data_IF_300291576025
#
_entry.id   IF_300291576025
#
_cell.length_a   1.000
_cell.length_b   1.000
_cell.length_c   1.000
_cell.angle_alpha   90.00
_cell.angle_beta   90.00
_cell.angle_gamma   90.00
#
_symmetry.space_group_name_H-M   'P 1'
#
loop_
_entity.id
_entity.type
_entity.pdbx_description
1 polymer ?
#
# COMPACT_ATOMS: atom_id res chain seq x y z
N UNK A 1 5.00 -25.19 20.98
CA UNK A 1 5.30 -23.79 20.32
C UNK A 1 4.72 -23.52 19.08
N UNK A 2 3.34 -22.84 19.31
CA UNK A 2 3.13 -22.62 17.89
C UNK A 2 3.76 -22.47 16.73
N UNK A 3 3.99 -23.00 16.00
CA UNK A 3 4.68 -23.05 14.47
C UNK A 3 4.11 -21.55 13.55
N UNK A 4 5.09 -20.82 14.04
CA UNK A 4 5.09 -19.35 13.50
C UNK A 4 5.68 -19.67 11.89
N UNK A 5 4.81 -19.25 11.35
CA UNK A 5 4.59 -19.03 9.23
C UNK A 5 5.92 -18.01 8.94
N UNK A 6 6.31 -18.35 7.56
CA UNK A 6 7.37 -17.48 7.06
C UNK A 6 6.89 -16.08 7.00
N UNK A 7 5.61 -16.18 6.59
CA UNK A 7 4.83 -14.93 6.75
C UNK A 7 4.52 -13.77 7.82
N UNK A 8 5.28 -14.26 8.94
CA UNK A 8 4.91 -13.78 10.55
C UNK A 8 6.24 -12.98 10.55
N UNK A 9 6.42 -11.96 9.78
CA UNK A 9 7.60 -11.31 10.18
C UNK A 9 7.68 -10.46 11.50
N UNK A 10 6.23 -10.26 11.95
CA UNK A 10 6.97 -9.07 13.31
C UNK A 10 7.02 -9.65 14.36
N UNK A 11 8.44 -8.63 14.90
CA UNK A 11 9.17 -9.02 15.79
C UNK A 11 10.20 -9.54 15.52
N UNK A 12 11.27 -9.62 14.10
CA UNK A 12 12.01 -10.36 13.93
C UNK A 12 13.13 -9.07 13.87
N UNK A 13 14.27 -9.71 13.73
CA UNK A 13 15.32 -8.42 13.51
C UNK A 13 15.42 -8.25 12.16
N UNK A 14 15.43 -7.16 12.03
CA UNK A 14 15.64 -6.38 10.66
C UNK A 14 17.45 -5.43 10.11
N UNK A 15 17.01 -5.12 8.95
CA UNK A 15 17.89 -4.00 8.80
C UNK A 15 17.39 -2.13 9.08
N UNK A 16 18.56 -1.40 8.64
CA UNK A 16 17.60 0.01 9.09
C UNK A 16 17.02 0.40 7.72
N UNK A 17 16.18 0.90 8.37
CA UNK A 17 15.08 1.31 7.13
C UNK A 17 15.41 2.56 6.09
N UNK A 18 15.42 2.09 5.14
CA UNK A 18 15.24 2.92 3.92
C UNK A 18 14.28 3.65 4.13
N UNK A 19 14.87 5.47 3.54
CA UNK A 19 13.55 6.17 4.13
C UNK A 19 13.28 7.14 2.69
N UNK A 20 14.00 6.79 1.95
CA UNK A 20 14.03 7.09 1.08
C UNK A 20 12.86 6.93 -0.07
N UNK A 21 11.84 7.71 -0.10
CA UNK A 21 10.48 7.71 -0.73
C UNK A 21 10.56 7.47 -2.48
N UNK A 22 10.23 6.09 -2.35
CA UNK A 22 10.27 6.00 -4.33
C UNK A 22 8.30 6.11 -4.69
N UNK A 23 8.24 6.73 -5.30
CA UNK A 23 6.85 6.97 -5.76
C UNK A 23 5.83 5.27 -6.26
N UNK A 24 4.92 4.59 -6.06
CA UNK A 24 4.31 4.09 -7.09
C UNK A 24 5.07 4.05 -8.77
N UNK A 25 5.46 3.43 -9.55
CA UNK A 25 5.32 3.65 -11.07
C UNK A 25 4.44 2.75 -11.38
N UNK A 26 3.83 3.29 -12.57
CA UNK A 26 2.47 3.31 -13.42
C UNK A 26 2.62 1.79 -12.73
N UNK A 27 2.67 0.59 -13.57
CA UNK A 27 2.45 -0.98 -13.43
C UNK A 27 2.08 -0.92 -11.88
N UNK A 28 2.78 -0.64 -10.89
CA UNK A 28 2.05 -0.78 -9.39
C UNK A 28 0.98 0.19 -9.19
N UNK A 29 0.78 0.93 -9.75
CA UNK A 29 -0.51 1.55 -9.90
C UNK A 29 -1.48 1.05 -10.21
N UNK A 30 -1.48 0.46 -11.43
CA UNK A 30 -2.58 -0.20 -12.09
C UNK A 30 -2.76 -1.42 -11.78
N UNK A 31 -1.90 -2.64 -11.10
CA UNK A 31 -1.68 -3.76 -10.08
C UNK A 31 -2.84 -3.33 -9.06
N UNK A 32 -2.30 -1.88 -8.16
CA UNK A 32 -3.25 -1.73 -7.36
C UNK A 32 -4.94 -1.47 -7.51
N UNK A 33 -4.91 -0.59 -8.32
CA UNK A 33 -6.23 -0.27 -8.96
C UNK A 33 -6.92 -1.42 -9.73
N UNK A 34 -6.89 -2.23 -10.49
CA UNK A 34 -7.67 -3.76 -10.74
C UNK A 34 -7.39 -4.43 -9.65
N UNK A 35 -6.69 -4.56 -8.80
CA UNK A 35 -7.09 -5.01 -7.50
C UNK A 35 -8.27 -4.29 -6.53
N UNK A 36 -8.30 -3.39 -6.32
CA UNK A 36 -9.09 -2.62 -5.67
C UNK A 36 -10.58 -2.76 -6.46
N UNK A 37 -10.46 -2.66 -7.60
CA UNK A 37 -11.54 -2.59 -8.91
C UNK A 37 -12.39 -4.31 -8.87
N UNK A 38 -11.57 -4.96 -8.79
CA UNK A 38 -11.97 -6.57 -8.77
C UNK A 38 -12.74 -7.02 -7.24
N UNK A 39 -12.21 -6.65 -6.54
CA UNK A 39 -12.47 -6.52 -4.82
C UNK A 39 -13.78 -5.72 -4.46
N UNK A 40 -14.48 -5.02 -5.18
CA UNK A 40 -15.33 -3.78 -4.70
C UNK A 40 -16.54 -4.91 -5.95
N UNK A 41 -15.93 -5.54 -6.87
CA UNK A 41 -17.39 -5.55 -8.08
C UNK A 41 -18.42 -6.30 -7.67
N UNK A 42 -19.26 -6.43 -8.08
CA UNK A 42 -20.68 -7.16 -7.70
C UNK A 42 -20.98 -8.63 -9.06
N UNK A 43 -20.49 -9.59 -8.23
CA UNK A 43 -20.36 -10.26 -7.27
C UNK A 43 -19.01 -9.46 -7.11
N UNK A 44 -18.45 -9.60 -5.80
CA UNK A 44 -16.38 -9.22 -5.68
C UNK A 44 -16.08 -10.75 -6.92
N UNK A 45 -14.91 -10.80 -7.43
CA UNK A 45 -13.59 -11.73 -8.01
C UNK A 45 -13.21 -12.30 -7.14
N UNK A 46 -12.51 -11.16 -6.24
CA UNK A 46 -11.54 -11.75 -5.16
C UNK A 46 -11.85 -10.99 -3.86
N UNK A 47 -11.32 -11.45 -2.98
CA UNK A 47 -11.40 -10.77 -1.46
C UNK A 47 -10.08 -10.57 -0.82
N UNK A 48 -9.51 -9.78 0.42
CA UNK A 48 -8.46 -9.20 0.44
C UNK A 48 -7.71 -10.59 1.43
N UNK A 49 -8.48 -11.50 1.96
CA UNK A 49 -8.48 -12.32 2.46
C UNK A 49 -8.08 -13.76 1.64
N UNK A 50 -8.41 -13.66 0.69
CA UNK A 50 -8.22 -14.90 -0.40
C UNK A 50 -6.53 -14.08 -1.35
N UNK A 51 -6.59 -12.97 -1.00
CA UNK A 51 -4.95 -12.35 -1.61
C UNK A 51 -4.32 -12.98 -0.61
N UNK A 52 -4.70 -12.31 0.84
CA UNK A 52 -3.45 -12.66 1.65
C UNK A 52 -3.37 -14.11 2.06
N UNK A 53 -4.07 -15.48 1.78
CA UNK A 53 -3.99 -16.64 2.04
C UNK A 53 -2.91 -17.26 0.78
N UNK A 54 -3.16 -16.67 -0.46
CA UNK A 54 -2.21 -16.91 -1.41
C UNK A 54 -0.84 -16.56 -1.03
N UNK A 55 -0.46 -14.96 -0.78
CA UNK A 55 0.40 -14.74 0.03
C UNK A 55 1.57 -15.27 1.13
N UNK A 56 0.81 -15.97 1.91
CA UNK A 56 1.24 -16.43 3.14
C UNK A 56 1.38 -18.13 2.72
N UNK A 57 0.78 -18.64 1.67
CA UNK A 57 1.18 -20.12 1.44
C UNK A 57 2.17 -20.06 -0.28
N UNK A 58 2.50 -18.79 -0.94
CA UNK A 58 3.08 -18.65 -2.02
C UNK A 58 4.74 -20.02 -1.88
N UNK A 59 5.28 -20.32 -0.47
CA UNK A 59 6.47 -20.90 -0.25
C UNK A 59 7.69 -19.48 0.35
N UNK A 60 8.61 -20.20 1.11
CA UNK A 60 8.94 -19.36 2.22
C UNK A 60 10.28 -18.42 1.20
N UNK A 61 10.42 -19.16 -0.18
CA UNK A 61 11.76 -18.97 -0.98
C UNK A 61 11.04 -17.49 -1.73
N UNK A 62 10.20 -17.82 -2.75
CA UNK A 62 8.69 -16.26 -3.42
C UNK A 62 8.64 -15.35 -2.51
N UNK A 63 7.97 -15.68 -1.17
CA UNK A 63 8.08 -14.86 -0.33
C UNK A 63 9.20 -14.12 -0.20
N UNK A 64 10.28 -14.40 0.24
CA UNK A 64 11.76 -13.98 0.54
C UNK A 64 12.52 -12.80 -0.38
N UNK A 65 12.37 -13.64 -1.98
CA UNK A 65 12.84 -12.80 -2.83
C UNK A 65 12.39 -12.04 -3.79
N UNK A 66 10.89 -12.07 -3.60
CA UNK A 66 9.99 -10.84 -4.52
C UNK A 66 10.26 -9.94 -4.13
N UNK A 67 9.43 -9.39 -4.30
CA UNK A 67 9.43 -7.33 -3.96
C UNK A 67 8.14 -7.21 -2.99
N UNK A 68 7.42 -6.49 -3.11
CA UNK A 68 6.02 -6.55 -2.25
C UNK A 68 5.12 -6.26 -3.41
N UNK A 69 5.02 -5.15 -4.59
CA UNK A 69 3.92 -5.71 -5.36
C UNK A 69 4.47 -6.80 -6.33
N UNK A 70 5.12 -7.44 -6.96
CA UNK A 70 5.45 -8.44 -7.29
C UNK A 70 4.61 -9.60 -6.99
N UNK A 71 5.07 -10.26 -5.09
CA UNK A 71 4.00 -10.73 -4.09
C UNK A 71 2.58 -10.62 -4.44
N UNK A 72 2.34 -9.17 -4.40
CA UNK A 72 0.71 -8.84 -4.90
C UNK A 72 0.03 -9.50 -6.41
N UNK A 73 1.00 -8.69 -7.33
CA UNK A 73 0.82 -9.18 -8.56
C UNK A 73 0.53 -11.19 -8.65
N UNK A 74 1.16 -11.62 -8.41
CA UNK A 74 1.53 -13.24 -8.24
C UNK A 74 0.05 -13.31 -7.56
N UNK A 75 -0.16 -12.86 -5.96
CA UNK A 75 -1.69 -13.81 -5.75
C UNK A 75 -2.31 -12.93 -6.56
N UNK A 76 -2.72 -12.16 -7.26
CA UNK A 76 -3.98 -11.52 -7.66
C UNK A 76 -4.11 -12.51 -8.70
N UNK A 77 -2.85 -13.04 -9.74
CA UNK A 77 -2.76 -14.07 -10.71
C UNK A 77 -3.48 -14.86 -10.14
N UNK A 78 -2.38 -16.30 -9.20
CA UNK A 78 -3.34 -17.14 -8.68
C UNK A 78 -4.47 -17.56 -8.03
N UNK A 79 -5.01 -16.37 -7.51
CA UNK A 79 -6.40 -16.39 -6.62
C UNK A 79 -7.70 -16.21 -8.16
N UNK A 80 -6.85 -15.53 -9.14
CA UNK A 80 -8.07 -15.34 -10.61
C UNK A 80 -7.99 -16.85 -11.44
N UNK A 81 -6.80 -17.79 -10.94
CA UNK A 81 -6.82 -18.39 -11.83
C UNK A 81 -7.75 -20.25 -10.68
N UNK A 82 -7.18 -20.15 -9.85
CA UNK A 82 -8.14 -21.10 -8.76
C UNK A 82 -9.63 -20.61 -8.53
N UNK A 83 -9.95 -19.64 -9.29
CA UNK A 83 -11.10 -19.13 -9.08
C UNK A 83 -12.01 -19.57 -10.72
N UNK A 84 -11.34 -19.59 -11.57
CA UNK A 84 -11.37 -20.10 -13.02
C UNK A 84 -11.92 -18.77 -13.68
N UNK A 85 -11.29 -17.20 -13.49
CA UNK A 85 -11.64 -16.61 -13.97
C UNK A 85 -10.76 -16.43 -15.56
N UNK A 86 -9.72 -17.02 -15.35
CA UNK A 86 -9.15 -17.75 -16.43
C UNK A 86 -8.30 -18.84 -16.04
N UNK A 87 -7.92 -20.04 -17.36
CA UNK A 87 -6.66 -20.90 -17.09
C UNK A 87 -4.96 -20.16 -17.19
N UNK A 88 -4.21 -20.69 -16.98
CA UNK A 88 -3.28 -20.80 -16.97
C UNK A 88 -2.73 -20.53 -18.47
N UNK A 89 -3.25 -21.10 -19.45
CA UNK A 89 -2.74 -21.62 -20.94
C UNK A 89 -3.31 -20.15 -21.24
N UNK A 90 -4.40 -19.18 -20.79
CA UNK A 90 -4.82 -18.54 -21.46
C UNK A 90 -4.05 -17.32 -21.00
N UNK A 91 -3.73 -17.46 -19.71
CA UNK A 91 -2.64 -16.14 -19.38
C UNK A 91 -1.07 -16.16 -20.13
N UNK A 92 -0.58 -17.27 -19.99
CA UNK A 92 0.07 -17.62 -20.86
C UNK A 92 0.59 -16.66 -22.36
N UNK A 93 -0.47 -17.25 -22.98
CA UNK A 93 -0.77 -16.38 -24.25
C UNK A 93 -1.04 -14.77 -24.47
N UNK A 94 -1.98 -14.77 -23.19
CA UNK A 94 -1.91 -13.13 -22.89
C UNK A 94 -0.64 -12.13 -22.78
N UNK A 95 0.48 -13.46 -22.00
CA UNK A 95 1.77 -12.57 -21.80
C UNK A 95 2.84 -12.49 -22.76
N UNK A 96 2.88 -13.30 -23.51
CA UNK A 96 3.45 -13.69 -25.31
C UNK A 96 2.86 -12.18 -25.67
N UNK A 97 1.38 -12.04 -25.82
CA UNK A 97 0.61 -10.72 -26.50
C UNK A 97 1.52 -9.60 -26.03
N UNK A 98 1.33 -9.39 -24.75
CA UNK A 98 2.27 -8.45 -24.13
C UNK A 98 3.28 -8.38 -24.33
N UNK A 99 3.96 -9.47 -24.17
CA UNK A 99 5.86 -8.75 -24.62
C UNK A 99 5.99 -8.19 -25.92
N UNK A 100 5.71 -9.29 -26.73
CA UNK A 100 4.90 -8.72 -28.57
C UNK A 100 4.98 -7.39 -28.42
N UNK A 101 3.58 -6.83 -28.02
CA UNK A 101 3.60 -5.28 -27.91
C UNK A 101 4.21 -4.48 -27.41
N UNK A 102 5.34 -4.65 -26.43
CA UNK A 102 6.09 -4.49 -25.31
C UNK A 102 7.56 -3.62 -26.52
N UNK A 103 8.05 -4.65 -27.04
CA UNK A 103 9.03 -4.54 -28.06
C UNK A 103 8.50 -4.04 -29.14
N UNK A 104 7.35 -3.98 -29.71
CA UNK A 104 7.22 -3.50 -30.65
C UNK A 104 7.11 -1.71 -29.95
N UNK A 105 6.70 -1.31 -29.35
CA UNK A 105 6.92 -0.26 -28.71
C UNK A 105 7.92 0.24 -29.11
N UNK A 106 9.17 -0.31 -28.26
CA UNK A 106 10.71 -0.07 -28.21
C UNK A 106 11.17 0.55 -29.49
N UNK A 107 10.35 -0.71 -30.45
CA UNK A 107 11.35 -0.21 -32.12
C UNK A 107 10.73 0.80 -32.66
N UNK A 108 9.38 1.47 -32.38
CA UNK A 108 8.85 2.31 -32.75
C UNK A 108 8.74 3.83 -31.97
N UNK A 109 9.50 4.01 -31.03
CA UNK A 109 10.09 4.65 -30.48
C UNK A 109 11.39 5.68 -31.41
N UNK A 110 10.86 6.78 -31.85
CA UNK A 110 11.64 7.89 -32.84
C UNK A 110 13.34 7.32 -32.68
N UNK A 111 14.44 7.16 -33.26
CA UNK A 111 15.80 7.01 -33.51
C UNK A 111 15.82 9.02 -33.13
N UNK A 112 15.81 9.42 -32.64
CA UNK A 112 16.31 11.04 -32.22
C UNK A 112 17.90 10.90 -30.93
N UNK A 113 18.94 10.32 -31.57
CA UNK A 113 19.74 11.14 -31.52
C UNK A 113 20.78 10.22 -31.67
N UNK A 114 21.91 10.86 -32.41
CA UNK A 114 22.98 10.49 -33.44
C UNK A 114 24.03 9.83 -32.09
N UNK A 115 24.15 8.30 -32.16
CA UNK A 115 25.08 8.12 -31.20
C UNK A 115 26.38 7.77 -31.68
N UNK A 116 26.99 9.20 -31.28
CA UNK A 116 28.97 9.29 -31.38
C UNK A 116 28.92 10.46 -30.17
N UNK A 117 28.75 9.07 -28.46
CA UNK A 117 29.50 9.84 -28.04
C UNK A 117 30.20 8.52 -26.81
N UNK A 118 31.57 8.57 -26.22
CA UNK A 118 31.96 7.73 -24.91
C UNK A 118 31.28 8.20 -24.06
N UNK A 119 30.63 7.70 -23.11
CA UNK A 119 29.77 7.99 -22.02
C UNK A 119 30.38 6.86 -20.88
N UNK A 120 31.37 7.16 -20.06
CA UNK A 120 31.37 5.95 -18.82
C UNK A 120 30.03 5.86 -18.41
N UNK A 121 29.85 4.92 -17.79
CA UNK A 121 28.73 3.85 -17.29
C UNK A 121 27.75 5.06 -16.57
N UNK A 122 26.63 5.78 -17.63
CA UNK A 122 25.54 6.33 -16.87
C UNK A 122 24.20 5.12 -16.29
N UNK A 123 24.23 4.64 -15.24
CA UNK A 123 23.55 3.96 -14.56
C UNK A 123 22.20 4.34 -14.75
N UNK A 124 21.53 3.75 -15.82
CA UNK A 124 20.37 4.17 -15.54
C UNK A 124 19.58 3.43 -15.25
N UNK A 125 18.86 3.89 -14.08
CA UNK A 125 18.42 3.41 -12.74
C UNK A 125 17.11 3.03 -12.84
N UNK A 126 16.59 2.90 -14.43
CA UNK A 126 15.30 2.53 -14.83
C UNK A 126 15.32 1.00 -14.75
N UNK A 127 14.38 0.51 -13.63
CA UNK A 127 14.65 -0.88 -13.22
C UNK A 127 14.16 -1.42 -14.50
N UNK A 128 14.45 -2.76 -14.99
CA UNK A 128 14.41 -3.63 -16.33
C UNK A 128 12.70 -4.25 -15.67
N UNK A 129 12.09 -3.79 -16.29
CA UNK A 129 10.41 -4.28 -15.81
C UNK A 129 10.49 -5.70 -15.80
N UNK A 130 10.49 -5.95 -14.37
CA UNK A 130 10.01 -7.04 -13.43
C UNK A 130 9.05 -7.96 -14.72
N UNK A 131 9.07 -9.36 -14.45
CA UNK A 131 8.14 -9.79 -14.91
C UNK A 131 6.75 -9.57 -14.20
N UNK A 132 6.44 -9.79 -13.59
CA UNK A 132 5.18 -9.54 -12.98
C UNK A 132 4.77 -7.83 -13.24
N UNK A 133 5.40 -7.15 -13.41
CA UNK A 133 4.90 -6.03 -14.43
C UNK A 133 4.11 -6.56 -15.99
N UNK A 134 4.46 -7.43 -16.95
CA UNK A 134 4.07 -8.42 -17.47
C UNK A 134 3.26 -9.04 -17.45
N UNK A 135 3.13 -9.82 -16.03
CA UNK A 135 2.23 -10.58 -15.81
C UNK A 135 0.62 -9.67 -15.16
N UNK A 136 1.20 -9.00 -14.23
CA UNK A 136 0.34 -8.07 -14.32
C UNK A 136 -0.80 -7.38 -15.72
N UNK A 137 -0.12 -7.34 -16.15
CA UNK A 137 -0.58 -6.50 -17.48
C UNK A 137 -1.30 -7.21 -18.25
N UNK A 138 -0.49 -8.44 -18.42
CA UNK A 138 -1.41 -9.83 -18.82
C UNK A 138 -3.14 -9.84 -18.68
N UNK A 139 -2.94 -10.04 -16.94
CA UNK A 139 -4.20 -10.03 -16.12
C UNK A 139 -5.43 -8.72 -16.32
N UNK A 140 -4.59 -7.77 -16.50
CA UNK A 140 -5.27 -6.38 -16.87
C UNK A 140 -5.79 -6.80 -18.34
N UNK A 141 -5.53 -7.02 -18.88
CA UNK A 141 -5.54 -7.55 -20.30
C UNK A 141 -7.12 -7.87 -20.59
N UNK A 142 -7.03 -9.82 -19.84
CA UNK A 142 -7.73 -10.86 -19.92
C UNK A 142 -8.72 -10.05 -19.14
N UNK A 143 -8.73 -9.57 -18.07
CA UNK A 143 -9.97 -8.81 -17.32
C UNK A 143 -11.11 -7.69 -18.46
N UNK A 144 -10.39 -7.42 -19.20
CA UNK A 144 -11.04 -6.11 -20.00
C UNK A 144 -11.97 -6.62 -21.43
N UNK A 145 -11.06 -7.42 -21.54
CA UNK A 145 -11.39 -8.70 -22.86
C UNK A 145 -12.69 -9.37 -22.16
N UNK A 146 -12.55 -9.86 -21.37
CA UNK A 146 -13.83 -10.28 -20.48
C UNK A 146 -14.99 -9.90 -20.25
N UNK A 147 -14.38 -8.46 -19.79
CA UNK A 147 -15.63 -7.37 -19.95
C UNK A 147 -15.90 -7.26 -18.66
N UNK A 148 -15.34 -8.13 -17.37
CA UNK A 148 -15.21 -8.14 -16.12
C UNK A 148 -14.86 -6.82 -15.56
N UNK A 149 -13.90 -5.98 -16.19
CA UNK A 149 -13.50 -4.78 -15.77
C UNK A 149 -12.89 -3.60 -16.99
N UNK A 150 -13.20 -2.25 -16.87
CA UNK A 150 -13.10 -1.65 -18.15
C UNK A 150 -12.10 -1.09 -17.52
N UNK A 151 -11.15 -0.32 -19.02
CA UNK A 151 -9.85 0.95 -18.97
C UNK A 151 -10.38 2.19 -17.75
N UNK A 152 -12.00 2.42 -18.22
CA UNK A 152 -12.10 3.72 -17.91
C UNK A 152 -12.17 3.46 -16.37
N UNK A 153 -12.86 2.40 -15.79
CA UNK A 153 -12.68 1.81 -14.33
C UNK A 153 -11.58 1.52 -13.68
N UNK A 154 -10.81 1.32 -14.29
CA UNK A 154 -9.22 1.05 -13.95
C UNK A 154 -8.49 2.48 -13.70
N UNK A 155 -9.02 3.47 -14.95
CA UNK A 155 -7.69 4.65 -14.56
C UNK A 155 -8.43 5.66 -13.76
N UNK A 156 -9.75 5.49 -13.71
CA UNK A 156 -10.66 6.37 -12.60
C UNK A 156 -9.99 6.08 -10.93
N UNK A 157 -9.86 4.83 -11.00
CA UNK A 157 -9.45 4.30 -9.77
C UNK A 157 -8.07 4.88 -9.80
N UNK A 158 -7.22 4.97 -10.47
CA UNK A 158 -5.78 5.37 -10.70
C UNK A 158 -5.76 6.71 -9.95
N UNK A 159 -6.52 7.54 -10.48
CA UNK A 159 -6.68 8.89 -10.59
C UNK A 159 -7.35 9.23 -8.78
N UNK A 160 -8.53 8.14 -8.43
CA UNK A 160 -8.49 8.38 -7.08
C UNK A 160 -7.46 8.08 -6.31
N UNK A 161 -7.19 6.99 -6.34
CA UNK A 161 -5.32 7.00 -5.49
C UNK A 161 -4.43 7.99 -5.53
N UNK A 162 -4.46 8.65 -6.70
CA UNK A 162 -3.26 9.72 -6.75
C UNK A 162 -3.51 11.41 -5.99
N UNK A 163 -5.54 11.23 -5.91
CA UNK A 163 -5.99 12.57 -5.22
C UNK A 163 -6.04 12.08 -3.77
N UNK A 164 -5.90 10.94 -3.28
CA UNK A 164 -5.56 10.80 -2.13
C UNK A 164 -4.40 11.05 -1.61
N UNK A 165 -4.27 11.65 -0.34
CA UNK A 165 -2.80 12.16 0.20
C UNK A 165 -2.98 12.27 1.85
N UNK A 166 -1.85 12.76 2.30
CA UNK A 166 -2.09 13.39 3.76
C UNK A 166 -2.38 14.56 4.36
N UNK A 167 -2.83 15.26 3.11
CA UNK A 167 -3.42 16.55 3.51
C UNK A 167 -4.86 16.66 3.72
N UNK A 168 -5.52 15.03 3.78
CA UNK A 168 -6.87 14.77 3.87
C UNK A 168 -6.62 14.66 5.50
N UNK A 169 -5.76 13.68 5.76
CA UNK A 169 -5.26 13.22 6.87
C UNK A 169 -4.86 14.61 7.96
N UNK A 170 -4.56 16.13 7.58
CA UNK A 170 -4.05 16.86 8.23
C UNK A 170 -5.09 17.72 8.40
N UNK A 171 -5.88 17.73 7.31
CA UNK A 171 -7.24 18.53 7.60
C UNK A 171 -7.75 17.97 8.68
N UNK A 172 -8.39 16.98 8.90
CA UNK A 172 -8.89 16.03 10.34
C UNK A 172 -8.36 16.48 10.95
N UNK A 173 -6.86 16.13 11.64
CA UNK A 173 -6.00 16.76 12.77
C UNK A 173 -6.42 18.02 13.02
N UNK A 174 -6.15 18.96 12.23
CA UNK A 174 -6.07 20.02 12.67
C UNK A 174 -7.84 20.83 12.82
N UNK A 175 -8.51 19.98 12.54
CA UNK A 175 -10.03 20.17 13.22
C UNK A 175 -10.45 19.76 14.38
N UNK A 176 -10.04 18.33 14.45
CA UNK A 176 -10.00 17.60 15.81
C UNK A 176 -9.21 18.66 16.94
N UNK A 177 -8.10 19.40 16.68
CA UNK A 177 -7.77 20.55 17.53
C UNK A 177 -8.54 21.91 17.69
N UNK A 178 -9.41 22.16 16.58
CA UNK A 178 -9.64 23.58 16.79
C UNK A 178 -11.53 23.94 16.84
N UNK A 179 -11.89 22.63 16.03
CA UNK A 179 -13.06 22.75 16.34
C UNK A 179 -13.80 22.03 17.07
N UNK A 180 -14.54 22.84 18.57
CA UNK A 180 -14.76 21.91 19.90
C UNK A 180 -16.40 20.76 19.85
N UNK A 181 -15.94 19.82 20.34
CA UNK A 181 -16.73 18.84 20.33
C UNK A 181 -16.12 17.93 19.52
N UNK A 182 -15.61 18.05 17.89
CA UNK A 182 -15.46 16.98 17.02
C UNK A 182 -14.33 16.39 17.09
N UNK A 183 -13.07 16.32 17.93
CA UNK A 183 -12.14 15.01 18.12
C UNK A 183 -12.75 14.12 19.35
N UNK A 184 -14.54 14.74 20.25
CA UNK A 184 -14.64 13.85 20.76
C UNK A 184 -15.38 12.83 20.04
N UNK A 185 -16.12 13.48 19.03
CA UNK A 185 -17.07 12.78 18.06
C UNK A 185 -16.07 11.35 17.30
N UNK A 186 -15.10 12.05 16.61
CA UNK A 186 -13.89 11.49 15.86
C UNK A 186 -13.17 10.34 16.53
N UNK A 187 -13.65 10.24 17.99
CA UNK A 187 -12.79 8.91 19.01
C UNK A 187 -13.96 8.35 18.97
N UNK A 188 -15.27 8.69 19.31
CA UNK A 188 -16.46 7.55 19.36
C UNK A 188 -17.14 7.30 18.21
N UNK A 189 -16.78 8.04 17.31
CA UNK A 189 -17.43 7.63 15.48
C UNK A 189 -16.61 8.45 14.87
N UNK A 190 -16.05 7.93 14.70
CA UNK A 190 -14.98 8.44 13.34
C UNK A 190 -15.65 8.18 12.10
N UNK A 191 -16.08 7.32 11.90
CA UNK A 191 -17.19 7.81 10.37
C UNK A 191 -18.16 8.75 10.26
N UNK A 192 -19.10 8.46 11.44
CA UNK A 192 -20.15 9.59 11.41
C UNK A 192 -19.07 11.46 11.15
N UNK A 193 -18.12 11.32 11.99
CA UNK A 193 -17.52 12.40 12.29
C UNK A 193 -16.63 12.86 10.87
N UNK A 194 -16.04 11.70 10.06
CA UNK A 194 -15.72 12.09 8.45
C UNK A 194 -16.87 12.60 7.48
N UNK A 195 -17.99 11.72 7.84
CA UNK A 195 -19.37 12.22 6.84
C UNK A 195 -19.70 13.33 7.19
N UNK A 196 -19.71 14.34 8.84
CA UNK A 196 -19.67 15.61 8.88
C UNK A 196 -19.09 16.71 8.11
N UNK A 197 -17.75 16.73 7.80
CA UNK A 197 -17.38 17.19 7.10
C UNK A 197 -16.63 16.83 5.47
N UNK A 198 -17.91 16.48 4.69
CA UNK A 198 -17.77 16.19 3.98
C UNK A 198 -16.85 14.86 3.13
N UNK A 199 -16.09 13.81 3.71
CA UNK A 199 -14.94 13.05 3.71
C UNK A 199 -15.89 11.49 4.14
N UNK A 200 -15.93 10.67 3.13
CA UNK A 200 -16.70 9.56 3.22
C UNK A 200 -15.59 8.49 3.16
N UNK A 201 -14.58 7.81 4.27
CA UNK A 201 -13.78 6.63 4.18
C UNK A 201 -14.29 5.41 3.50
N UNK A 202 -13.43 4.92 3.30
CA UNK A 202 -13.54 3.60 1.92
C UNK A 202 -13.40 2.51 2.69
N UNK A 203 -13.25 2.69 3.99
CA UNK A 203 -12.34 1.04 4.80
C UNK A 203 -13.71 0.81 5.47
N UNK A 204 -13.71 -0.21 5.33
CA UNK A 204 -14.67 -1.32 6.34
C UNK A 204 -14.66 -0.50 7.88
N UNK A 205 -14.09 -0.81 8.40
CA UNK A 205 -13.64 0.26 9.84
C UNK A 205 -12.38 1.38 9.71
N UNK A 206 -13.15 2.41 10.42
CA UNK A 206 -11.63 3.23 10.66
C UNK A 206 -11.93 3.54 11.61
N UNK A 207 -10.76 3.80 12.47
CA UNK A 207 -10.17 3.94 14.21
C UNK A 207 -9.40 5.28 14.14
N UNK A 208 -9.70 6.07 15.06
CA UNK A 208 -8.53 7.09 15.47
C UNK A 208 -7.90 7.18 16.86
N UNK A 209 -6.85 7.27 16.61
CA UNK A 209 -5.53 6.32 17.96
C UNK A 209 -5.30 7.90 18.60
N UNK A 210 -5.51 8.32 19.86
CA UNK A 210 -5.11 9.60 20.14
C UNK A 210 -3.90 9.38 20.88
N UNK A 211 -2.47 10.17 20.69
CA UNK A 211 -1.68 10.47 21.67
C UNK A 211 -2.05 11.68 22.84
N UNK A 212 -1.17 11.13 23.49
CA UNK A 212 -1.37 11.97 24.76
C UNK A 212 -0.07 12.21 25.61
N UNK A 213 -0.05 13.11 26.41
CA UNK A 213 1.52 13.45 27.59
C UNK A 213 1.80 11.16 27.60
N UNK A 214 1.08 10.69 28.10
CA UNK A 214 1.12 9.35 28.59
C UNK A 214 1.25 8.25 27.95
N UNK A 215 0.66 8.47 26.79
CA UNK A 215 0.80 7.24 25.38
C UNK A 215 0.89 7.75 24.29
N UNK A 216 1.90 6.74 23.23
CA UNK A 216 2.26 7.38 21.93
C UNK A 216 2.09 6.47 21.34
N UNK A 217 0.98 6.18 20.31
CA UNK A 217 0.33 5.32 18.94
C UNK A 217 1.08 5.16 18.05
N UNK A 218 1.91 4.09 17.73
CA UNK A 218 2.54 3.63 16.45
C UNK A 218 1.48 2.54 15.70
N UNK A 219 1.64 2.44 14.48
CA UNK A 219 1.09 1.30 13.33
C UNK A 219 1.53 0.58 12.42
N UNK A 220 1.12 -0.69 12.31
CA UNK A 220 1.43 -1.28 11.04
C UNK A 220 0.86 -2.36 10.70
N UNK A 221 1.08 -2.38 9.55
CA UNK A 221 0.57 -4.23 9.30
C UNK A 221 1.52 -4.81 9.17
N UNK A 222 1.82 -6.30 10.19
CA UNK A 222 3.04 -6.90 10.17
C UNK A 222 2.82 -8.00 8.75
N UNK A 223 2.03 -7.76 8.32
CA UNK A 223 1.33 -9.24 7.51
C UNK A 223 1.47 -8.69 6.25
N UNK A 224 1.54 -7.31 5.68
CA UNK A 224 1.02 -7.06 4.59
C UNK A 224 1.05 -5.33 4.25
N UNK A 225 0.10 -4.74 3.97
CA UNK A 225 -0.03 -3.26 4.19
C UNK A 225 -0.95 -2.28 4.39
N UNK A 226 -2.08 -3.17 5.53
CA UNK A 226 -3.19 -2.17 5.53
C UNK A 226 -3.05 -0.86 6.08
N UNK A 227 -3.55 0.03 5.57
CA UNK A 227 -3.40 1.82 5.89
C UNK A 227 -4.54 2.19 4.79
N UNK A 228 -5.10 2.98 5.97
CA UNK A 228 -6.03 4.11 5.54
C UNK A 228 -6.10 5.04 4.37
N UNK A 229 -5.94 4.31 3.07
CA UNK A 229 -5.86 5.06 2.00
C UNK A 229 -6.79 5.92 1.92
N UNK A 230 -8.11 5.87 1.93
CA UNK A 230 -8.98 6.81 1.54
C UNK A 230 -8.86 8.11 2.06
N UNK A 231 -8.35 8.09 3.55
CA UNK A 231 -7.67 9.18 4.47
C UNK A 231 -6.02 9.76 4.20
N UNK A 232 -4.90 8.95 4.11
CA UNK A 232 -3.87 9.05 3.59
C UNK A 232 -2.77 9.03 2.81
N UNK A 233 -3.58 8.45 1.64
CA UNK A 233 -3.28 7.65 0.23
C UNK A 233 -2.68 6.59 0.26
N UNK A 234 -1.74 6.66 -0.66
CA UNK A 234 -0.97 5.36 -0.25
C UNK A 234 0.01 5.26 0.74
N UNK A 235 0.54 3.98 1.14
CA UNK A 235 1.55 4.28 2.11
C UNK A 235 2.61 4.46 1.75
N UNK A 236 3.83 4.91 2.45
CA UNK A 236 4.99 5.34 2.01
C UNK A 236 6.18 3.93 2.04
N UNK A 237 6.79 3.72 0.86
CA UNK A 237 7.36 2.67 0.71
C UNK A 237 8.18 2.14 2.14
N UNK A 238 8.79 2.78 3.10
CA UNK A 238 9.40 2.60 4.05
C UNK A 238 7.97 1.53 4.81
N UNK A 239 7.09 2.09 5.01
CA UNK A 239 5.52 1.53 6.19
C UNK A 239 5.79 0.05 5.12
N UNK A 240 5.47 -0.59 3.57
CA UNK A 240 5.14 -1.74 3.50
C UNK A 240 6.74 -2.30 3.37
N UNK A 241 7.81 -2.07 3.57
CA UNK A 241 8.99 -2.58 3.75
C UNK A 241 9.26 -3.91 5.17
N UNK A 242 9.78 -4.76 4.85
CA UNK A 242 10.47 -5.75 5.35
C UNK A 242 10.94 -5.40 7.06
N UNK A 243 11.97 -4.18 6.70
CA UNK A 243 12.67 -3.22 7.84
C UNK A 243 11.55 -2.70 9.13
N UNK A 244 10.58 -1.89 8.35
CA UNK A 244 9.69 -1.49 9.23
C UNK A 244 8.68 -2.29 10.07
N UNK A 245 7.76 -3.22 9.11
CA UNK A 245 7.31 -4.15 9.48
C UNK A 245 7.34 -5.17 10.64
N UNK A 246 9.07 -6.02 10.16
CA UNK A 246 9.62 -7.16 11.49
C UNK A 246 9.79 -6.24 12.44
N UNK A 247 10.86 -4.73 12.69
CA UNK A 247 10.99 -4.18 13.64
C UNK A 247 10.31 -3.51 14.65
N UNK A 248 9.17 -2.69 14.29
CA UNK A 248 8.26 -1.96 14.74
C UNK A 248 7.43 -2.83 16.15
N UNK A 249 7.21 -3.97 16.03
CA UNK A 249 6.89 -3.89 17.05
C UNK A 249 7.58 -4.92 18.65
N UNK A 250 8.92 -4.94 18.51
CA UNK A 250 9.90 -5.42 19.23
C UNK A 250 10.49 -3.97 20.08
N UNK A 251 11.19 -3.18 19.02
CA UNK A 251 11.52 -2.12 19.23
C UNK A 251 10.77 -0.64 18.56
N UNK A 252 9.55 -0.25 18.98
CA UNK A 252 8.70 0.90 18.15
C UNK A 252 9.79 2.10 18.61
N UNK A 253 10.33 2.16 20.13
CA UNK A 253 11.18 3.72 20.31
C UNK A 253 12.22 3.48 19.49
N UNK A 254 13.00 2.42 19.13
CA UNK A 254 14.35 2.81 18.44
C UNK A 254 13.61 2.97 16.68
N UNK A 255 12.80 2.89 15.88
CA UNK A 255 11.98 2.60 15.12
C UNK A 255 11.83 4.25 14.75
N UNK A 256 11.31 4.56 15.95
CA UNK A 256 11.14 6.39 16.07
C UNK A 256 12.02 7.15 16.33
N UNK A 257 13.10 6.47 17.07
CA UNK A 257 14.41 7.58 16.90
C UNK A 257 14.67 7.57 15.63
N UNK A 258 14.91 6.48 14.88
CA UNK A 258 15.20 6.36 13.23
C UNK A 258 14.87 7.64 12.29
N UNK A 259 13.42 7.79 13.25
CA UNK A 259 12.85 8.61 12.18
C UNK A 259 12.82 10.54 12.90
N UNK A 260 13.69 10.46 13.81
CA UNK A 260 13.86 11.56 14.66
C UNK A 260 12.70 11.82 15.49
N UNK A 261 11.94 10.58 15.97
CA UNK A 261 11.01 10.91 17.20
C UNK A 261 11.53 10.19 18.30
N UNK A 262 11.84 11.54 19.28
CA UNK A 262 13.06 10.71 20.65
C UNK A 262 11.34 10.46 21.80
N UNK A 263 10.62 9.44 22.11
CA UNK A 263 9.74 9.29 22.97
C UNK A 263 10.58 8.91 24.82
N UNK A 264 10.24 10.00 25.28
CA UNK A 264 10.18 9.79 26.82
C UNK A 264 10.24 8.29 27.50
N UNK A 265 10.88 7.53 28.09
CA UNK A 265 11.10 6.25 29.25
C UNK A 265 9.69 6.29 29.48
N UNK A 266 9.25 7.24 30.34
CA UNK A 266 8.02 7.31 30.72
C UNK A 266 6.43 7.32 29.83
N UNK A 267 6.50 7.22 28.52
CA UNK A 267 5.35 7.34 28.03
C UNK A 267 5.62 5.98 27.18
N UNK A 268 3.99 5.33 27.62
CA UNK A 268 3.99 4.20 26.81
C UNK A 268 3.98 4.29 25.40
N UNK A 269 4.69 3.07 24.79
CA UNK A 269 4.14 3.44 23.17
C UNK A 269 3.00 1.99 23.16
N UNK A 270 2.56 2.62 22.34
CA UNK A 270 1.07 1.39 21.75
C UNK A 270 1.65 0.93 20.31
N UNK A 271 1.85 -0.20 20.10
CA UNK A 271 1.85 -0.23 18.77
C UNK A 271 0.59 -1.28 17.96
N UNK A 272 0.17 -0.73 17.23
CA UNK A 272 -1.33 -0.89 16.78
C UNK A 272 -0.91 -2.16 15.31
N UNK A 273 -1.22 -3.01 15.13
CA UNK A 273 -0.73 -3.82 14.04
C UNK A 273 -2.40 -4.18 13.43
N UNK A 274 -2.82 -4.11 11.98
CA UNK A 274 -3.77 -4.04 11.43
C UNK A 274 -3.99 -5.10 10.56
N UNK A 275 -4.61 -6.48 11.67
CA UNK A 275 -4.17 -7.58 11.36
C UNK A 275 -6.21 -8.17 10.78
N UNK A 276 -6.49 -7.30 11.04
CA UNK A 276 -8.51 -7.37 10.80
C UNK A 276 -8.91 -5.95 10.14
N UNK A 277 -10.12 -6.09 9.35
CA UNK A 277 -10.74 -4.96 8.63
C UNK A 277 -10.55 -3.93 9.73
N UNK A 278 -10.23 -3.58 10.40
CA UNK A 278 -9.63 -1.85 11.01
C UNK A 278 -8.58 -1.15 10.41
N UNK A 279 -9.17 0.04 10.15
CA UNK A 279 -7.96 0.69 9.45
C UNK A 279 -7.73 1.78 10.96
N UNK A 280 -6.47 2.60 11.07
CA UNK A 280 -5.98 3.34 12.29
C UNK A 280 -5.53 4.55 11.19
N UNK A 281 -5.53 5.15 12.44
CA UNK A 281 -5.10 6.94 12.09
C UNK A 281 -4.69 7.51 13.87
N UNK A 282 -3.07 7.92 13.53
CA UNK A 282 -3.33 8.51 14.97
C UNK A 282 -3.73 9.90 15.13
N UNK A 283 -4.17 10.25 15.79
CA UNK A 283 -4.51 11.14 16.24
C UNK A 283 -3.00 12.08 16.81
N UNK A 284 -2.28 12.89 16.54
CA UNK A 284 -1.39 13.36 17.01
C UNK A 284 -1.49 14.40 18.60
N UNK A 285 -0.66 14.75 18.89
CA UNK A 285 -1.10 16.17 20.61
C UNK A 285 -0.34 17.02 19.41
N UNK A 286 -1.22 18.49 19.68
CA UNK A 286 -1.45 19.73 19.30
C UNK A 286 0.19 20.47 19.79
N UNK A 287 0.81 20.87 19.18
CA UNK A 287 2.34 21.04 19.37
C UNK A 287 2.07 22.47 19.94
N UNK A 288 2.93 22.87 21.27
CA UNK A 288 2.21 24.17 22.05
C UNK A 288 2.89 25.27 21.22
N UNK A 289 2.03 26.28 21.84
CA UNK A 289 2.80 27.40 21.04
C UNK A 289 1.61 28.05 19.97
N UNK A 290 0.48 26.92 19.45
CA UNK A 290 -0.30 26.76 18.48
C UNK A 290 -1.53 27.16 18.58
N UNK A 291 -1.82 27.74 20.11
CA UNK A 291 -3.72 27.87 20.50
C UNK A 291 -4.27 29.10 19.69
N UNK A 292 -3.52 29.54 19.46
CA UNK A 292 -4.11 30.83 18.46
C UNK A 292 -4.24 30.74 16.63
N UNK A 293 -3.78 29.42 16.30
CA UNK A 293 -3.85 28.67 14.99
C UNK A 293 -4.80 27.81 15.03
N UNK A 294 -6.01 28.67 13.46
CA UNK A 294 -7.28 27.76 13.19
C UNK A 294 -7.31 26.80 11.96
#
# INVERSE_FOLDING_TARGET
MKHRGYHDIGGLPGSSIERDERPMVFWEKRMEAVRDCISRSEPPLMSVDEMRRVIETMGKEAYNTLGFYEKKAAAVRDVLIEKGVFDAGELAARIERVRARRETAIKDLPDSFDHRHDHDDIKDDDPTPSEYSVISEAVYDVLVDKELLSAETVSRMIERMEQAGPALGARIVARAWTIPGFKKTLLQDSKAALLDIGVEPLEAQFVVLENTPEIHNVIVCTLCSCYPRSILGAPPAWYVSKAYRSRVIHEPRAILAEFGTHINDQTEVRVHDSTADLRYMVLPMRPDGTEDRG
#
